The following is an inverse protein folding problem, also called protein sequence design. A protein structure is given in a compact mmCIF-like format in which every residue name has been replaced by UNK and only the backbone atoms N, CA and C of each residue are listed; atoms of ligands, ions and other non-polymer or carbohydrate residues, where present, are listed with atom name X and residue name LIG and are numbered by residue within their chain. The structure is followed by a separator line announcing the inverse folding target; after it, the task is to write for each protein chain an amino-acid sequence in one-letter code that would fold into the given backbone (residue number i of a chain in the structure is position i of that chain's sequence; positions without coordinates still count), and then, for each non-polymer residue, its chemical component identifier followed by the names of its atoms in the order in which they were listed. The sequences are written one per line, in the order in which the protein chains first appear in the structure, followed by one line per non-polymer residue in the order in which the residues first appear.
data_IF_564473932468
#
_entry.id   IF_564473932468
#
_cell.length_a   1.000
_cell.length_b   1.000
_cell.length_c   1.000
_cell.angle_alpha   90.00
_cell.angle_beta   90.00
_cell.angle_gamma   90.00
#
_symmetry.space_group_name_H-M   'P 1'
#
loop_
_entity.id
_entity.type
_entity.pdbx_description
1 polymer ?
#
# COMPACT_ATOMS: atom_id res chain seq x y z
N UNK A 1 22.24 -25.21 49.78
CA UNK A 1 20.94 -25.52 49.56
C UNK A 1 20.37 -25.47 48.46
N UNK A 2 18.75 -24.95 47.99
CA UNK A 2 18.82 -24.85 46.84
C UNK A 2 19.38 -23.29 45.93
N UNK A 3 19.79 -22.96 46.46
CA UNK A 3 20.54 -21.15 46.25
C UNK A 3 20.75 -21.37 45.18
N UNK A 4 22.31 -22.28 44.76
CA UNK A 4 22.84 -22.10 44.13
C UNK A 4 22.66 -22.71 42.54
N UNK A 5 21.24 -23.64 42.75
CA UNK A 5 19.83 -23.85 41.63
C UNK A 5 19.54 -22.88 41.26
N UNK A 6 18.97 -21.83 42.22
CA UNK A 6 18.20 -20.83 41.66
C UNK A 6 19.08 -20.05 41.20
N UNK A 7 20.28 -19.61 41.08
CA UNK A 7 21.06 -18.52 40.51
C UNK A 7 21.40 -18.94 39.12
N UNK A 8 21.82 -20.37 39.26
CA UNK A 8 21.92 -21.19 37.84
C UNK A 8 20.43 -20.56 36.42
N UNK A 9 19.29 -20.84 37.38
CA UNK A 9 18.04 -21.01 36.35
C UNK A 9 18.02 -19.50 35.96
N UNK A 10 18.21 -18.65 36.93
CA UNK A 10 17.99 -17.21 36.87
C UNK A 10 18.91 -16.50 35.47
N UNK A 11 19.81 -16.97 35.58
CA UNK A 11 20.64 -16.31 34.55
C UNK A 11 20.27 -17.27 33.37
N UNK A 12 20.24 -18.30 33.32
CA UNK A 12 19.24 -18.86 31.89
C UNK A 12 17.99 -18.12 31.37
N UNK A 13 17.06 -18.04 32.25
CA UNK A 13 15.96 -17.71 31.84
C UNK A 13 16.11 -16.01 31.41
N UNK A 14 17.06 -15.29 32.39
CA UNK A 14 17.16 -14.13 31.87
C UNK A 14 17.73 -13.99 30.30
N UNK A 15 19.11 -14.91 30.13
CA UNK A 15 19.13 -14.81 28.93
C UNK A 15 17.78 -15.29 27.71
N UNK A 16 17.31 -16.40 28.10
CA UNK A 16 16.14 -16.40 26.72
C UNK A 16 15.13 -15.66 27.21
N UNK A 17 14.54 -14.47 28.22
CA UNK A 17 13.95 -14.09 27.84
C UNK A 17 14.23 -12.91 27.15
N UNK A 18 15.08 -12.60 27.46
CA UNK A 18 16.03 -11.71 26.51
C UNK A 18 16.06 -11.57 25.14
N UNK A 19 16.21 -12.72 24.20
CA UNK A 19 16.73 -12.93 23.26
C UNK A 19 14.88 -12.89 22.60
N UNK A 20 13.88 -13.90 23.45
CA UNK A 20 12.28 -13.39 23.21
C UNK A 20 11.79 -11.83 22.99
N UNK A 21 12.15 -11.08 23.90
CA UNK A 21 12.06 -9.55 23.75
C UNK A 21 12.62 -9.10 22.43
N UNK A 22 14.10 -8.73 21.81
CA UNK A 22 14.33 -8.71 21.19
C UNK A 22 13.84 -9.38 19.76
N UNK A 23 13.74 -10.52 19.52
CA UNK A 23 13.14 -10.74 18.85
C UNK A 23 11.77 -10.35 18.58
N UNK A 24 10.83 -10.09 19.49
CA UNK A 24 9.56 -9.57 19.65
C UNK A 24 9.35 -8.16 18.85
N UNK A 25 10.23 -7.50 19.42
CA UNK A 25 10.78 -5.75 19.10
C UNK A 25 11.02 -5.66 17.55
N UNK A 26 11.81 -6.92 17.13
CA UNK A 26 11.65 -6.97 15.30
C UNK A 26 11.30 -7.18 14.76
N UNK A 27 10.19 -8.10 15.19
CA UNK A 27 8.88 -8.68 14.32
C UNK A 27 7.54 -7.63 14.55
N UNK A 28 7.67 -6.57 15.98
CA UNK A 28 6.98 -5.66 15.90
C UNK A 28 7.35 -4.15 15.05
N UNK A 29 8.66 -3.90 14.93
CA UNK A 29 9.30 -3.05 13.88
C UNK A 29 8.85 -3.25 12.69
N UNK A 30 9.37 -4.49 12.47
CA UNK A 30 8.80 -4.97 10.98
C UNK A 30 7.64 -4.57 10.29
N UNK A 31 6.67 -5.33 11.67
CA UNK A 31 5.27 -4.80 11.38
C UNK A 31 4.91 -3.63 11.09
N UNK A 32 5.50 -2.95 11.83
CA UNK A 32 5.22 -1.20 11.99
C UNK A 32 5.72 -0.52 10.84
N UNK A 33 6.79 -0.76 10.05
CA UNK A 33 7.07 -0.65 8.85
C UNK A 33 6.28 -0.88 8.03
N UNK A 34 5.94 -2.29 7.50
CA UNK A 34 5.02 -2.50 6.54
C UNK A 34 3.78 -1.80 6.65
N UNK A 35 3.14 -1.58 7.94
CA UNK A 35 1.91 -0.68 8.00
C UNK A 35 2.14 0.50 7.16
N UNK A 36 3.44 1.26 7.81
CA UNK A 36 3.58 2.43 7.23
C UNK A 36 3.77 2.78 5.59
N UNK A 37 4.45 1.56 5.53
CA UNK A 37 4.51 1.63 4.05
C UNK A 37 3.28 1.29 3.34
N UNK A 38 2.41 0.33 3.74
CA UNK A 38 1.11 -0.20 2.97
C UNK A 38 0.27 1.48 3.32
N UNK A 39 0.19 2.18 4.45
CA UNK A 39 -0.48 3.72 4.17
C UNK A 39 0.22 4.59 3.19
N UNK A 40 1.43 4.87 3.17
CA UNK A 40 1.87 5.48 2.04
C UNK A 40 1.38 4.93 0.93
N UNK A 41 1.15 3.99 0.27
CA UNK A 41 0.96 3.67 -0.52
C UNK A 41 -0.70 3.69 -1.08
N UNK A 42 -1.24 3.30 0.05
CA UNK A 42 -3.26 3.70 0.25
C UNK A 42 -3.16 5.32 0.24
N UNK A 43 -2.03 6.42 0.66
CA UNK A 43 -2.49 8.05 0.88
C UNK A 43 -1.70 8.26 -0.83
N UNK A 44 -1.33 7.67 -1.51
CA UNK A 44 -0.89 8.15 -2.88
C UNK A 44 -1.88 8.00 -3.77
N UNK A 45 -1.96 9.20 -4.29
CA UNK A 45 -2.80 9.65 -5.61
C UNK A 45 -2.73 9.27 -7.41
N UNK A 46 -3.27 8.55 -7.59
CA UNK A 46 -3.15 8.62 -8.76
C UNK A 46 -4.45 8.66 -9.97
N UNK A 47 -3.97 9.61 -11.29
CA UNK A 47 -5.09 10.38 -11.81
C UNK A 47 -4.58 9.98 -13.32
N UNK A 48 -5.99 9.65 -14.15
CA UNK A 48 -5.80 9.46 -15.59
C UNK A 48 -6.91 10.71 -16.36
N UNK A 49 -6.69 10.75 -17.32
CA UNK A 49 -7.66 11.79 -18.43
C UNK A 49 -7.64 10.77 -19.94
N UNK A 50 -9.20 11.04 -20.01
CA UNK A 50 -9.33 10.38 -21.41
C UNK A 50 -10.20 11.80 -22.33
N UNK A 51 -10.25 11.27 -23.64
CA UNK A 51 -10.96 12.68 -24.33
C UNK A 51 -9.88 14.10 -24.96
N UNK A 52 -8.92 13.79 -24.47
CA UNK A 52 -7.88 14.97 -24.55
C UNK A 52 -8.18 15.71 -23.29
N UNK A 53 -8.27 15.37 -22.24
CA UNK A 53 -8.74 16.02 -20.99
C UNK A 53 -9.54 16.14 -20.22
N UNK A 54 -10.51 16.23 -20.82
CA UNK A 54 -11.87 16.48 -21.12
C UNK A 54 -12.26 15.29 -19.78
N UNK A 55 -12.12 14.71 -19.23
CA UNK A 55 -12.70 14.03 -18.61
C UNK A 55 -11.28 13.29 -17.68
N UNK A 56 -11.28 13.35 -16.21
CA UNK A 56 -10.34 13.47 -15.32
C UNK A 56 -10.65 12.72 -14.00
N UNK A 57 -10.17 11.59 -13.73
CA UNK A 57 -10.37 10.48 -12.49
C UNK A 57 -9.16 10.59 -11.14
N UNK A 58 -9.37 10.65 -10.30
CA UNK A 58 -8.56 11.09 -9.53
C UNK A 58 -8.62 9.48 -8.56
N UNK A 59 -7.93 8.43 -8.23
CA UNK A 59 -8.28 7.78 -7.30
C UNK A 59 -6.67 8.06 -5.98
N UNK A 60 -6.86 6.85 -5.05
CA UNK A 60 -6.14 6.54 -4.20
C UNK A 60 -5.55 4.66 -4.20
N UNK A 61 -4.82 4.88 -3.46
CA UNK A 61 -3.72 3.61 -3.27
C UNK A 61 -5.51 2.20 -3.01
N UNK A 62 -6.05 2.57 -2.08
CA UNK A 62 -7.05 1.73 -1.88
C UNK A 62 -8.22 1.52 -2.56
N UNK A 63 -7.83 2.24 -3.90
CA UNK A 63 -9.09 2.20 -5.03
C UNK A 63 -10.36 2.89 -5.04
N UNK A 64 -10.11 3.97 -4.26
CA UNK A 64 -11.28 4.70 -3.81
C UNK A 64 -11.25 6.09 -4.50
N UNK A 65 -12.24 5.92 -5.43
CA UNK A 65 -12.73 7.53 -6.07
C UNK A 65 -12.08 8.50 -5.86
N UNK A 66 -11.22 10.08 -5.44
CA UNK A 66 -11.21 10.73 -5.02
C UNK A 66 -11.96 11.87 -5.42
N UNK A 67 -11.90 11.60 -7.01
CA UNK A 67 -12.53 13.68 -7.66
C UNK A 67 -12.67 12.49 -8.82
N UNK A 68 -13.75 13.20 -9.45
CA UNK A 68 -13.98 13.10 -10.95
C UNK A 68 -13.99 14.37 -10.97
N UNK A 69 -13.38 14.86 -12.38
CA UNK A 69 -13.25 16.21 -13.39
C UNK A 69 -14.02 16.32 -14.32
N UNK A 70 -15.10 16.68 -14.67
CA UNK A 70 -15.85 17.00 -16.08
C UNK A 70 -15.56 18.09 -16.65
N UNK A 71 -15.58 18.30 -17.90
CA UNK A 71 -15.40 19.56 -18.56
C UNK A 71 -16.82 19.96 -19.04
N UNK A 72 -17.02 20.85 -19.42
CA UNK A 72 -18.44 21.06 -19.90
C UNK A 72 -18.66 20.85 -21.31
N UNK A 73 -17.71 20.67 -21.91
CA UNK A 73 -17.17 20.29 -22.99
C UNK A 73 -17.56 18.70 -23.22
N UNK A 74 -17.26 17.67 -22.56
CA UNK A 74 -17.61 16.72 -22.20
C UNK A 74 -19.32 16.39 -22.39
N UNK A 75 -19.68 17.19 -21.40
CA UNK A 75 -21.39 17.03 -21.61
C UNK A 75 -22.30 17.75 -23.01
N UNK A 76 -22.38 16.33 -23.52
CA UNK A 76 -23.02 16.26 -24.51
C UNK A 76 -24.87 15.48 -24.03
N UNK A 77 -25.76 16.42 -23.72
CA UNK A 77 -27.41 16.13 -23.45
C UNK A 77 -27.76 14.86 -24.77
N UNK A 78 -26.89 14.62 -25.98
CA UNK A 78 -27.47 13.89 -26.98
C UNK A 78 -26.87 12.77 -27.24
N UNK A 79 -25.93 13.25 -26.55
CA UNK A 79 -24.66 11.64 -26.62
C UNK A 79 -24.38 11.05 -24.89
N UNK A 80 -24.78 10.92 -23.99
CA UNK A 80 -25.04 10.66 -22.60
C UNK A 80 -24.00 9.49 -22.69
N UNK A 81 -23.82 8.73 -23.65
CA UNK A 81 -23.40 7.45 -23.70
C UNK A 81 -22.13 7.08 -23.52
N UNK A 82 -21.44 8.50 -24.79
CA UNK A 82 -20.04 8.65 -25.14
C UNK A 82 -19.54 9.39 -23.51
N UNK A 83 -20.18 10.01 -22.67
CA UNK A 83 -19.80 10.46 -21.50
C UNK A 83 -19.96 9.56 -20.13
N UNK A 84 -20.65 8.43 -20.70
CA UNK A 84 -20.27 7.21 -19.75
C UNK A 84 -19.17 6.34 -19.96
N UNK A 85 -18.98 6.30 -21.44
CA UNK A 85 -17.79 5.67 -21.23
C UNK A 85 -16.83 6.11 -21.07
N UNK A 86 -16.32 7.58 -21.34
CA UNK A 86 -15.30 8.24 -21.11
C UNK A 86 -14.64 7.64 -19.33
N UNK A 87 -16.40 8.03 -18.83
CA UNK A 87 -16.32 7.79 -17.43
C UNK A 87 -15.30 6.29 -17.08
N UNK A 88 -15.79 6.03 -17.15
CA UNK A 88 -15.77 4.62 -17.07
C UNK A 88 -14.07 4.19 -17.76
N UNK A 89 -13.81 4.53 -18.76
CA UNK A 89 -12.41 4.28 -19.07
C UNK A 89 -11.12 5.35 -18.25
N UNK A 90 -11.40 6.63 -17.34
CA UNK A 90 -10.76 7.43 -17.06
C UNK A 90 -10.66 6.75 -15.26
N UNK A 91 -11.85 6.40 -15.25
CA UNK A 91 -11.77 5.35 -13.31
C UNK A 91 -10.82 4.14 -13.57
N UNK A 92 -11.15 3.34 -14.25
CA UNK A 92 -10.05 2.38 -14.63
C UNK A 92 -8.89 2.59 -15.09
N UNK A 93 -8.89 3.04 -15.95
CA UNK A 93 -7.12 3.67 -16.48
C UNK A 93 -6.66 3.83 -14.98
N UNK A 94 -7.19 5.06 -14.00
CA UNK A 94 -6.51 5.16 -12.58
C UNK A 94 -5.87 4.17 -11.90
N UNK A 95 -7.54 3.16 -11.82
CA UNK A 95 -7.28 2.40 -10.99
C UNK A 95 -6.64 1.53 -11.41
N UNK A 96 -5.87 1.19 -12.86
CA UNK A 96 -4.45 0.86 -13.59
C UNK A 96 -3.72 1.38 -12.75
N UNK A 97 -3.61 2.21 -12.88
CA UNK A 97 -2.22 2.97 -12.55
C UNK A 97 -1.97 2.99 -10.45
N UNK A 98 -2.93 2.78 -10.26
CA UNK A 98 -2.90 2.58 -8.40
C UNK A 98 -2.17 0.89 -8.62
N UNK A 99 -2.75 0.19 -9.60
CA UNK A 99 -2.61 -1.29 -9.12
C UNK A 99 -0.92 -1.68 -9.62
N UNK A 100 -0.61 -0.92 -10.92
CA UNK A 100 0.55 -0.84 -11.18
C UNK A 100 1.80 -0.72 -10.22
N UNK A 101 1.39 0.45 -9.43
CA UNK A 101 2.08 1.36 -8.59
C UNK A 101 2.12 0.61 -7.22
N UNK A 102 1.01 -0.37 -6.92
CA UNK A 102 1.37 -1.36 -5.92
C UNK A 102 2.30 -2.15 -5.96
N UNK A 103 1.62 -3.25 -7.10
CA UNK A 103 2.66 -4.48 -7.90
C UNK A 103 4.38 -3.67 -7.53
N UNK A 104 4.46 -2.77 -8.39
CA UNK A 104 6.02 -2.32 -8.50
C UNK A 104 6.53 -1.97 -6.70
N UNK A 105 5.82 -1.79 -6.30
CA UNK A 105 6.54 -1.39 -4.62
C UNK A 105 6.55 -2.65 -4.02
N UNK A 106 5.55 -3.89 -4.54
CA UNK A 106 6.04 -5.12 -3.72
C UNK A 106 7.05 -5.63 -4.51
N UNK A 107 7.16 -5.97 -5.76
CA UNK A 107 8.52 -6.08 -6.59
C UNK A 107 9.60 -5.47 -5.74
N UNK A 108 9.68 -4.44 -5.83
CA UNK A 108 10.99 -4.04 -5.01
C UNK A 108 11.38 -4.61 -4.10
N UNK A 109 10.15 -4.61 -3.27
CA UNK A 109 10.33 -5.36 -1.48
C UNK A 109 10.68 -6.95 -1.70
N UNK A 110 10.47 -7.39 -2.79
CA UNK A 110 10.03 -9.25 -2.92
C UNK A 110 11.64 -9.13 -3.51
N UNK A 111 11.96 -8.15 -4.23
CA UNK A 111 13.71 -8.38 -5.14
C UNK A 111 14.38 -7.84 -3.76
N UNK A 112 14.68 -7.04 -3.17
CA UNK A 112 15.28 -7.07 -1.94
C UNK A 112 15.37 -8.40 -1.11
N UNK A 113 14.73 -9.16 -1.26
CA UNK A 113 14.33 -10.56 -0.44
C UNK A 113 14.97 -11.61 -1.41
N UNK A 114 14.74 -11.44 -2.70
CA UNK A 114 15.32 -11.93 -3.97
C UNK A 114 16.88 -12.46 -4.36
N UNK A 115 17.25 -10.94 -3.88
CA UNK A 115 18.92 -10.71 -4.33
C UNK A 115 19.52 -11.48 -4.26
N UNK A 116 19.38 -12.84 -2.71
CA UNK A 116 19.94 -14.28 -2.71
C UNK A 116 19.89 -15.32 -3.52
N UNK A 117 19.20 -15.18 -4.45
CA UNK A 117 18.79 -16.38 -5.39
C UNK A 117 19.43 -15.52 -6.91
#
# INVERSE_FOLDING_TARGET
MGYSARRGFTNGKVSGAARQAEMQQKIAAMQAQVAAAQEEVEAQEFSASVGGGVVEAKVNGKKEVLSLQIKPEAVDPEDVEMLQDMIVAAVNEAMRAADNDASSTMQKLTGGLNLGF
#
